data_IF_030955896463
#
_entry.id   IF_030955896463
#
_cell.length_a   1.000
_cell.length_b   1.000
_cell.length_c   1.000
_cell.angle_alpha   90.00
_cell.angle_beta   90.00
_cell.angle_gamma   90.00
#
_symmetry.space_group_name_H-M   'P 1'
#
loop_
_entity.id
_entity.type
_entity.pdbx_description
1 polymer ?
#
# COMPACT_ATOMS: atom_id res chain seq x y z
N UNK A 1 6.84 11.21 -7.64
CA UNK A 1 7.21 10.77 -8.44
C UNK A 1 5.85 9.41 -9.19
N UNK A 2 5.43 9.60 -10.15
CA UNK A 2 4.54 8.42 -10.70
C UNK A 2 5.70 7.56 -12.10
N UNK A 3 5.49 6.38 -11.71
CA UNK A 3 6.07 5.54 -12.53
C UNK A 3 4.97 5.07 -13.53
N UNK A 4 4.47 4.94 -14.56
CA UNK A 4 3.93 4.60 -15.56
C UNK A 4 4.86 3.59 -16.59
N UNK A 5 4.28 2.09 -16.77
CA UNK A 5 4.95 1.53 -17.99
C UNK A 5 3.56 0.67 -18.81
N UNK A 6 3.06 1.14 -20.20
CA UNK A 6 3.25 0.28 -21.45
C UNK A 6 3.28 1.19 -22.31
N UNK A 7 3.58 0.38 -23.62
CA UNK A 7 3.85 1.27 -25.20
C UNK A 7 2.52 1.63 -25.56
N UNK A 8 1.58 1.11 -25.17
CA UNK A 8 0.23 1.85 -25.88
C UNK A 8 -0.71 2.05 -25.03
N UNK A 9 -1.45 3.07 -24.20
CA UNK A 9 -2.44 3.80 -23.65
C UNK A 9 -1.83 3.33 -21.92
N UNK A 10 -2.67 3.82 -20.92
CA UNK A 10 -2.48 3.80 -19.37
C UNK A 10 -3.13 2.96 -18.81
N UNK A 11 -2.69 1.60 -18.81
CA UNK A 11 -3.66 0.49 -17.84
C UNK A 11 -2.85 0.37 -16.35
N UNK A 12 -1.84 0.80 -15.87
CA UNK A 12 -1.15 0.72 -14.42
C UNK A 12 -0.49 2.12 -14.39
N UNK A 13 -1.09 2.84 -12.87
CA UNK A 13 -0.19 4.24 -12.58
C UNK A 13 0.10 3.73 -10.97
N UNK A 14 1.21 3.50 -10.51
CA UNK A 14 1.91 4.10 -9.79
C UNK A 14 2.30 4.98 -8.58
N UNK A 15 1.66 5.20 -7.60
CA UNK A 15 1.62 6.69 -7.02
C UNK A 15 3.20 6.65 -5.88
N UNK A 16 3.65 7.61 -5.84
CA UNK A 16 5.22 7.61 -5.14
C UNK A 16 5.78 9.04 -4.45
N UNK A 17 5.20 9.13 -3.14
CA UNK A 17 5.97 10.25 -2.48
C UNK A 17 7.21 10.54 -3.05
N UNK A 18 7.75 11.81 -2.82
CA UNK A 18 9.09 12.17 -3.64
C UNK A 18 9.95 12.25 -2.48
N UNK A 19 9.32 12.62 -1.47
CA UNK A 19 9.82 12.77 0.16
C UNK A 19 10.37 11.72 1.21
N UNK A 20 9.90 10.21 0.35
CA UNK A 20 9.87 9.24 1.40
C UNK A 20 11.35 8.78 0.86
N UNK A 21 12.34 8.07 2.02
CA UNK A 21 13.95 7.81 2.24
C UNK A 21 13.43 6.25 2.04
N UNK A 22 13.49 5.20 0.79
CA UNK A 22 13.74 4.18 1.41
C UNK A 22 15.29 3.78 1.09
N UNK A 23 15.50 2.54 1.87
CA UNK A 23 16.99 1.94 2.12
C UNK A 23 17.56 0.69 1.31
N UNK A 24 15.95 0.09 1.06
CA UNK A 24 16.50 -0.92 0.52
C UNK A 24 15.93 -1.32 -0.69
N UNK A 25 16.58 -1.24 -1.52
CA UNK A 25 15.62 -0.88 -3.08
C UNK A 25 15.23 -2.38 -3.21
N UNK A 26 16.13 -3.19 -3.28
CA UNK A 26 15.91 -4.47 -4.12
C UNK A 26 14.43 -4.96 -3.36
N UNK A 27 14.66 -5.20 -1.99
CA UNK A 27 13.35 -5.47 -1.55
C UNK A 27 11.94 -4.73 -1.73
N UNK A 28 12.19 -3.08 -1.96
CA UNK A 28 11.12 -2.44 -2.42
C UNK A 28 10.63 -2.35 -4.24
N UNK A 29 11.66 -2.56 -4.90
CA UNK A 29 10.66 -3.14 -6.45
C UNK A 29 10.26 -4.32 -6.26
N UNK A 30 11.06 -4.99 -5.44
CA UNK A 30 10.40 -6.69 -5.21
C UNK A 30 8.48 -6.46 -4.63
N UNK A 31 8.31 -5.81 -3.56
CA UNK A 31 7.10 -5.86 -3.30
C UNK A 31 6.14 -4.86 -4.80
N UNK A 32 6.71 -3.84 -4.87
CA UNK A 32 6.30 -2.83 -6.35
C UNK A 32 5.60 -4.15 -7.47
N UNK A 33 6.75 -4.73 -7.63
CA UNK A 33 6.51 -6.05 -8.99
C UNK A 33 5.42 -6.61 -8.50
N UNK A 34 5.07 -7.08 -6.71
CA UNK A 34 4.53 -7.73 -6.69
C UNK A 34 2.81 -7.33 -6.59
N UNK A 35 3.07 -5.83 -6.39
CA UNK A 35 1.38 -4.79 -6.15
C UNK A 35 0.91 -5.05 -7.65
N UNK A 36 1.94 -4.63 -8.78
CA UNK A 36 1.64 -4.94 -10.04
C UNK A 36 1.04 -6.79 -10.45
N UNK A 37 1.42 -7.48 -9.90
CA UNK A 37 1.17 -8.69 -9.99
C UNK A 37 -0.49 -8.51 -9.96
N UNK A 38 -1.23 -7.88 -8.24
CA UNK A 38 -2.07 -8.10 -8.14
C UNK A 38 -3.67 -7.23 -8.40
N UNK A 39 -2.28 -5.69 -8.98
CA UNK A 39 -3.68 -4.33 -9.54
C UNK A 39 -4.30 -5.15 -10.18
N UNK A 40 -4.01 -5.93 -11.33
CA UNK A 40 -4.79 -6.49 -12.68
C UNK A 40 -6.03 -7.46 -11.86
N UNK A 41 -6.13 -7.94 -10.69
CA UNK A 41 -7.11 -9.02 -9.97
C UNK A 41 -7.89 -7.96 -9.20
N UNK A 42 -7.12 -7.19 -8.20
CA UNK A 42 -8.01 -6.31 -7.46
C UNK A 42 -8.15 -5.21 -7.40
N UNK A 43 -8.12 -4.58 -8.79
CA UNK A 43 -7.98 -3.10 -9.20
C UNK A 43 -7.11 -1.89 -8.38
N UNK A 44 -6.84 -1.98 -7.09
CA UNK A 44 -5.92 -1.69 -5.87
C UNK A 44 -5.29 -2.23 -5.44
N UNK A 45 -3.43 -1.87 -4.74
CA UNK A 45 -2.80 -2.24 -4.02
C UNK A 45 -2.19 -1.01 -3.17
N UNK A 46 -2.20 -1.68 -1.90
CA UNK A 46 -1.28 -0.34 -0.90
C UNK A 46 -0.11 -0.63 -0.64
N UNK A 47 0.92 0.13 -0.22
CA UNK A 47 1.71 -0.80 0.30
C UNK A 47 1.74 -0.71 2.10
N UNK A 48 2.11 -1.48 2.61
CA UNK A 48 2.14 -1.63 3.90
C UNK A 48 3.12 -1.43 4.82
N UNK A 49 3.85 -0.64 5.84
CA UNK A 49 5.21 -0.22 6.49
C UNK A 49 5.19 -1.42 7.75
N UNK A 50 5.62 -1.93 8.22
CA UNK A 50 5.57 -2.37 9.66
C UNK A 50 5.71 -0.79 10.62
N UNK A 51 4.65 -0.93 11.49
CA UNK A 51 4.66 0.56 12.42
C UNK A 51 5.14 0.13 13.81
N UNK A 52 6.24 1.10 13.98
CA UNK A 52 6.89 0.76 15.31
C UNK A 52 6.56 2.02 16.44
N UNK A 53 6.10 3.14 16.06
CA UNK A 53 5.32 4.16 16.72
C UNK A 53 3.90 4.11 16.11
N UNK A 54 2.81 4.22 16.89
CA UNK A 54 1.23 4.87 16.48
C UNK A 54 1.62 6.70 16.36
N UNK A 55 0.98 7.13 15.34
CA UNK A 55 1.06 8.24 15.31
C UNK A 55 -0.36 9.24 14.41
N UNK A 56 -0.97 9.86 15.25
CA UNK A 56 -2.30 10.62 14.18
C UNK A 56 -1.63 11.36 13.06
N UNK A 57 -0.69 11.16 12.71
CA UNK A 57 -0.09 12.01 11.47
C UNK A 57 -0.39 10.64 10.59
N UNK A 58 -0.14 9.94 10.37
CA UNK A 58 -0.02 8.67 9.18
C UNK A 58 -1.70 8.45 9.22
N UNK A 59 -2.34 7.18 8.00
CA UNK A 59 -2.98 6.76 7.99
C UNK A 59 -2.70 4.64 8.28
N UNK A 60 -3.24 4.19 8.44
CA UNK A 60 -2.78 2.80 9.09
C UNK A 60 -4.34 1.83 8.01
N UNK A 61 -3.66 0.74 7.62
CA UNK A 61 -4.40 -0.43 7.14
C UNK A 61 -4.45 -1.49 8.22
N UNK A 62 -5.88 -2.21 8.35
CA UNK A 62 -6.05 -3.27 8.73
C UNK A 62 -5.98 -4.29 7.93
N UNK A 63 -4.89 -5.25 7.78
CA UNK A 63 -4.92 -6.36 7.20
C UNK A 63 -6.10 -7.40 7.36
N UNK A 64 -6.73 -8.02 6.44
CA UNK A 64 -7.73 -8.85 6.90
C UNK A 64 -7.05 -10.64 5.91
N UNK A 65 -7.41 -11.20 4.99
CA UNK A 65 -6.94 -12.54 4.51
C UNK A 65 -5.80 -12.33 3.82
N UNK A 66 -5.14 -13.31 4.87
CA UNK A 66 -3.83 -13.90 4.16
C UNK A 66 -4.28 -14.41 2.19
N UNK A 67 -3.58 -13.94 1.47
CA UNK A 67 -3.61 -14.51 -0.19
C UNK A 67 -2.47 -14.87 -0.84
N UNK A 68 -1.16 -14.62 -0.11
CA UNK A 68 0.09 -15.29 -0.34
C UNK A 68 1.10 -14.40 0.73
N UNK A 69 2.05 -15.05 0.58
CA UNK A 69 3.30 -14.65 1.46
C UNK A 69 3.11 -12.84 1.57
N UNK A 70 3.21 -12.20 2.53
CA UNK A 70 3.18 -10.67 2.51
C UNK A 70 2.14 -9.85 1.49
N UNK A 71 1.40 -10.59 0.87
CA UNK A 71 0.23 -10.03 0.67
C UNK A 71 -1.57 -10.49 1.24
N UNK A 72 -2.62 -9.39 1.84
CA UNK A 72 -3.03 -9.34 2.07
C UNK A 72 -4.38 -8.59 1.73
N UNK A 73 -5.82 -8.81 1.43
CA UNK A 73 -6.82 -8.31 1.69
C UNK A 73 -6.94 -7.23 2.65
N UNK A 74 -7.44 -5.61 1.99
CA UNK A 74 -7.84 -4.74 2.95
C UNK A 74 -8.81 -4.97 3.67
N UNK A 75 -8.85 -5.04 5.42
CA UNK A 75 -10.27 -4.93 5.94
C UNK A 75 -10.64 -4.03 6.07
N UNK A 76 -9.69 -2.96 6.51
CA UNK A 76 -10.28 -1.50 6.71
C UNK A 76 -9.07 -0.81 6.48
N UNK A 77 -9.42 0.74 5.99
CA UNK A 77 -8.60 1.55 6.32
C UNK A 77 -8.91 2.94 7.04
N UNK A 78 -7.77 3.52 7.86
CA UNK A 78 -7.77 3.94 9.53
C UNK A 78 -6.78 4.99 9.24
N UNK A 79 -7.99 6.36 8.93
CA UNK A 79 -7.36 7.73 8.32
C UNK A 79 -7.17 8.44 9.49
N UNK A 80 -5.69 8.68 10.04
CA UNK A 80 -5.65 9.59 11.37
C UNK A 80 -6.37 9.83 12.47
N UNK A 81 -5.70 8.22 13.39
CA UNK A 81 -6.45 7.21 14.48
C UNK A 81 -6.39 8.75 15.62
N UNK A 82 -7.44 8.91 16.29
CA UNK A 82 -7.17 9.37 17.71
C UNK A 82 -6.65 8.13 18.72
N UNK A 83 -4.95 9.11 19.22
CA UNK A 83 -3.94 8.61 20.03
C UNK A 83 -4.59 7.78 20.95
N UNK A 84 -5.81 7.72 22.07
CA UNK A 84 -6.25 6.72 22.83
C UNK A 84 -6.82 4.91 21.82
N UNK A 85 -6.90 5.30 21.11
CA UNK A 85 -6.97 3.85 20.12
C UNK A 85 -6.01 3.02 20.12
N UNK A 86 -4.53 3.77 20.66
CA UNK A 86 -3.51 2.88 20.56
C UNK A 86 -3.35 1.63 20.98
N UNK A 87 -4.08 0.89 22.09
CA UNK A 87 -3.97 -0.25 22.54
C UNK A 87 -4.85 -1.02 21.36
N UNK A 88 -5.52 -0.79 20.85
CA UNK A 88 -7.02 -1.41 19.86
C UNK A 88 -5.51 -1.84 18.53
N UNK A 89 -4.75 -0.89 18.19
CA UNK A 89 -4.09 -1.24 17.22
C UNK A 89 -3.25 -2.09 17.61
N UNK A 90 -2.51 -2.88 18.66
CA UNK A 90 -1.63 -3.33 19.25
C UNK A 90 -2.23 -5.04 19.35
N UNK A 91 -3.72 -5.19 18.97
CA UNK A 91 -4.36 -6.90 18.69
C UNK A 91 -4.66 -6.63 17.18
N UNK A 92 -4.25 -5.76 16.52
CA UNK A 92 -4.64 -5.87 14.96
C UNK A 92 -3.66 -5.88 14.26
N UNK A 93 -3.92 -6.81 12.98
CA UNK A 93 -2.45 -7.13 12.11
C UNK A 93 -2.26 -5.43 11.50
N UNK A 94 -1.72 -4.41 11.45
CA UNK A 94 -2.01 -3.43 11.67
C UNK A 94 -0.61 -2.81 11.00
N UNK A 95 -0.55 -2.08 9.31
CA UNK A 95 1.03 -1.84 8.85
C UNK A 95 0.58 0.38 8.70
N UNK A 96 1.21 1.07 8.17
CA UNK A 96 1.51 2.57 8.35
C UNK A 96 1.56 2.33 6.52
N UNK A 97 0.48 3.54 5.66
CA UNK A 97 0.62 3.43 4.56
C UNK A 97 1.83 4.02 4.09
N UNK A 98 2.17 3.78 3.28
CA UNK A 98 3.34 4.34 2.33
C UNK A 98 3.08 4.71 0.89
N UNK A 99 2.67 3.87 0.11
CA UNK A 99 2.11 4.16 -1.42
C UNK A 99 1.14 3.01 -1.82
N UNK A 100 0.58 3.50 -3.28
CA UNK A 100 -0.24 2.85 -3.68
C UNK A 100 -0.14 2.92 -5.23
N UNK A 101 -0.72 1.78 -5.65
CA UNK A 101 -0.55 1.28 -6.72
C UNK A 101 -2.44 0.92 -7.42
N UNK A 102 -2.30 1.48 -8.62
CA UNK A 102 -3.77 1.05 -8.95
C UNK A 102 -3.63 1.18 -10.80
N UNK A 103 -5.00 0.34 -10.87
CA UNK A 103 -5.56 0.44 -12.58
C UNK A 103 -6.20 1.57 -12.84
N UNK A 104 -6.00 2.28 -14.11
CA UNK A 104 -6.62 3.30 -14.63
C UNK A 104 -7.28 2.88 -15.86
N UNK A 105 -8.77 2.34 -15.40
CA UNK A 105 -9.83 1.81 -16.37
C UNK A 105 -10.21 3.13 -17.38
N UNK A 106 -9.01 3.14 -18.20
CA UNK A 106 -9.55 4.22 -19.97
C UNK A 106 -10.87 3.49 -20.33
N UNK A 107 -12.00 4.33 -20.46
CA UNK A 107 -12.82 3.57 -21.36
C UNK A 107 -12.53 4.60 -23.06
N UNK A 108 -12.42 3.16 -23.37
CA UNK A 108 -12.30 3.06 -25.13
C UNK A 108 -13.69 3.84 -25.66
#
# INVERSE_FOLDING_TARGET
>A
MALSTTTQGFDIVVLLPSNHHIADDINYLNTINKALHYVNEFGICTMGIPINVISAKYGYINTGLSIAENAYLVDHFIEKPILKQANIFKVMNIFGIQEFVYTMLTSS
#
